data_IF_945223469265
#
_entry.id   IF_945223469265
#
_cell.length_a   1.000
_cell.length_b   1.000
_cell.length_c   1.000
_cell.angle_alpha   90.00
_cell.angle_beta   90.00
_cell.angle_gamma   90.00
#
_symmetry.space_group_name_H-M   'P 1'
#
loop_
_entity.id
_entity.type
_entity.pdbx_description
1 polymer ?
#
# COMPACT_ATOMS: atom_id res chain seq x y z
N UNK A 1 16.49 -27.46 -3.39
CA UNK A 1 15.35 -27.89 -4.44
C UNK A 1 15.50 -27.69 -5.91
N UNK A 2 15.52 -28.37 -6.82
CA UNK A 2 15.57 -28.18 -8.34
C UNK A 2 14.39 -27.96 -8.70
N UNK A 3 13.36 -27.20 -8.51
CA UNK A 3 12.13 -26.25 -9.09
C UNK A 3 11.87 -24.90 -9.24
N UNK A 4 12.56 -24.18 -10.34
CA UNK A 4 12.57 -22.82 -10.39
C UNK A 4 11.26 -22.02 -9.96
N UNK A 5 10.00 -22.92 -11.12
CA UNK A 5 9.05 -22.01 -10.21
C UNK A 5 7.84 -23.62 -11.25
N UNK A 6 6.42 -23.26 -11.01
CA UNK A 6 5.50 -23.99 -11.03
C UNK A 6 4.90 -23.31 -12.44
N UNK A 7 3.96 -23.94 -13.46
CA UNK A 7 3.50 -23.55 -14.29
C UNK A 7 1.99 -24.03 -14.18
N UNK A 8 1.15 -23.12 -14.08
CA UNK A 8 -0.58 -23.55 -13.78
C UNK A 8 -1.54 -22.46 -15.48
N UNK A 9 -2.31 -23.70 -15.58
CA UNK A 9 -3.03 -23.16 -16.47
C UNK A 9 -4.57 -22.67 -15.98
N UNK A 10 -4.76 -23.30 -14.89
CA UNK A 10 -6.04 -22.51 -14.09
C UNK A 10 -5.67 -22.10 -12.12
N UNK A 11 -5.49 -20.84 -12.32
CA UNK A 11 -5.05 -20.71 -10.83
C UNK A 11 -5.95 -20.87 -9.78
N UNK A 12 -7.32 -21.08 -10.48
CA UNK A 12 -8.51 -21.31 -9.35
C UNK A 12 -8.54 -23.23 -9.04
N UNK A 13 -7.72 -23.78 -9.58
CA UNK A 13 -7.54 -25.22 -9.32
C UNK A 13 -6.99 -25.71 -7.88
N UNK A 14 -8.00 -26.51 -7.66
CA UNK A 14 -7.52 -27.27 -6.29
C UNK A 14 -5.61 -27.50 -5.65
N UNK A 15 -5.25 -27.89 -6.90
CA UNK A 15 -3.98 -28.24 -6.66
C UNK A 15 -3.06 -26.56 -6.94
N UNK A 16 -3.23 -25.84 -7.90
CA UNK A 16 -2.71 -24.71 -7.91
C UNK A 16 -2.84 -23.93 -6.76
N UNK A 17 -4.08 -23.92 -6.28
CA UNK A 17 -4.74 -23.03 -4.80
C UNK A 17 -3.59 -24.07 -3.94
N UNK A 18 -3.55 -24.80 -3.51
CA UNK A 18 -2.49 -25.96 -2.48
C UNK A 18 -1.17 -25.10 -2.92
N UNK A 19 -0.77 -24.70 -4.05
CA UNK A 19 0.55 -24.33 -4.06
C UNK A 19 1.05 -23.31 -4.00
N UNK A 20 -0.17 -22.04 -3.69
CA UNK A 20 0.16 -20.91 -3.51
C UNK A 20 -0.09 -21.16 -2.18
N UNK A 21 -0.91 -21.43 -1.91
CA UNK A 21 -1.26 -21.49 -0.17
C UNK A 21 -0.02 -22.30 0.79
N UNK A 22 1.30 -22.81 -0.03
CA UNK A 22 2.23 -23.27 0.58
C UNK A 22 3.36 -22.16 0.52
N UNK A 23 3.45 -21.12 -0.13
CA UNK A 23 4.24 -20.02 -0.34
C UNK A 23 5.73 -20.67 -0.32
N UNK A 24 5.89 -21.69 -1.35
CA UNK A 24 7.60 -22.24 -1.38
C UNK A 24 7.19 -22.13 -3.03
N UNK A 25 6.84 -22.13 -3.98
CA UNK A 25 7.28 -21.62 -5.20
C UNK A 25 6.87 -20.56 -5.78
N UNK A 26 7.46 -20.37 -6.85
CA UNK A 26 6.86 -18.88 -7.50
C UNK A 26 5.96 -19.43 -9.01
N UNK A 27 4.87 -19.14 -9.38
CA UNK A 27 3.77 -19.76 -10.15
C UNK A 27 3.30 -19.18 -11.53
N UNK A 28 3.47 -19.00 -12.04
CA UNK A 28 3.36 -18.50 -13.39
C UNK A 28 2.00 -19.20 -14.41
N UNK A 29 1.93 -18.54 -15.23
CA UNK A 29 0.79 -18.81 -16.34
C UNK A 29 1.15 -19.51 -17.16
N UNK A 30 0.61 -20.45 -17.83
CA UNK A 30 0.76 -21.37 -19.58
C UNK A 30 0.73 -20.90 -20.35
N UNK A 31 0.10 -19.62 -20.01
CA UNK A 31 -0.06 -18.76 -21.39
C UNK A 31 1.65 -18.07 -21.90
N UNK A 32 2.42 -17.99 -20.90
CA UNK A 32 4.16 -17.57 -20.92
C UNK A 32 4.72 -19.20 -21.81
N UNK A 33 4.36 -20.54 -21.97
CA UNK A 33 4.84 -21.07 -22.27
C UNK A 33 4.33 -21.52 -23.62
N UNK A 34 3.17 -20.96 -23.90
CA UNK A 34 2.60 -20.81 -25.25
C UNK A 34 3.54 -19.89 -26.23
N UNK A 35 3.79 -18.71 -25.60
CA UNK A 35 4.22 -17.18 -26.15
C UNK A 35 5.75 -18.15 -26.29
N UNK A 36 6.44 -18.78 -25.08
CA UNK A 36 7.72 -19.19 -25.67
C UNK A 36 7.89 -19.95 -26.85
N UNK A 37 6.90 -21.45 -26.69
CA UNK A 37 6.25 -21.87 -28.25
C UNK A 37 6.20 -21.28 -28.93
N UNK A 38 5.56 -20.33 -29.52
CA UNK A 38 5.47 -19.15 -30.62
C UNK A 38 6.68 -18.48 -30.93
N UNK A 39 7.65 -18.08 -29.92
CA UNK A 39 8.55 -17.31 -30.18
C UNK A 39 9.97 -18.21 -30.82
N UNK A 40 9.61 -19.53 -30.56
CA UNK A 40 10.94 -20.39 -30.41
C UNK A 40 12.24 -20.11 -29.34
N UNK A 41 12.03 -19.24 -28.62
CA UNK A 41 12.90 -19.26 -27.27
C UNK A 41 12.06 -18.62 -26.18
N UNK A 42 13.11 -19.21 -24.94
CA UNK A 42 12.86 -18.95 -23.58
C UNK A 42 12.39 -17.17 -23.41
N UNK A 43 11.33 -16.68 -23.45
CA UNK A 43 11.16 -15.18 -23.49
C UNK A 43 10.77 -15.11 -21.62
N UNK A 44 11.02 -13.96 -21.53
CA UNK A 44 11.29 -13.18 -20.35
C UNK A 44 9.29 -13.72 -19.81
N UNK A 45 9.36 -13.61 -18.59
CA UNK A 45 8.22 -13.64 -17.78
C UNK A 45 7.88 -12.45 -17.64
N UNK A 46 6.44 -11.91 -18.13
CA UNK A 46 6.20 -10.32 -17.82
C UNK A 46 5.17 -10.66 -16.17
N UNK A 47 5.12 -9.31 -15.68
CA UNK A 47 3.59 -9.55 -14.23
C UNK A 47 2.61 -9.81 -15.03
N UNK A 48 1.92 -10.06 -16.30
CA UNK A 48 0.87 -10.43 -17.13
C UNK A 48 0.81 -11.89 -16.65
N UNK A 49 1.94 -12.80 -17.11
CA UNK A 49 1.79 -14.30 -16.06
C UNK A 49 2.23 -14.61 -15.02
N UNK A 50 2.66 -13.49 -14.24
CA UNK A 50 2.95 -14.09 -12.73
C UNK A 50 1.66 -13.93 -12.02
N UNK A 51 1.60 -15.62 -11.41
CA UNK A 51 0.21 -15.69 -10.84
C UNK A 51 0.82 -15.50 -9.28
N UNK A 52 1.60 -16.19 -8.55
CA UNK A 52 2.47 -16.19 -7.15
C UNK A 52 4.03 -15.89 -7.47
N UNK A 53 4.41 -15.00 -6.39
CA UNK A 53 5.59 -14.42 -5.98
C UNK A 53 5.77 -14.85 -4.90
N UNK A 54 6.72 -16.00 -4.55
CA UNK A 54 7.47 -16.15 -3.11
C UNK A 54 8.67 -15.32 -2.85
N UNK A 55 9.53 -15.30 -3.73
CA UNK A 55 10.79 -14.51 -3.89
C UNK A 55 11.22 -13.96 -4.83
N UNK A 56 11.30 -12.21 -5.12
CA UNK A 56 11.65 -11.22 -5.14
C UNK A 56 12.58 -11.69 -6.53
N UNK A 57 13.65 -12.34 -6.03
CA UNK A 57 14.55 -13.32 -7.33
C UNK A 57 13.97 -13.47 -8.40
N UNK A 58 12.73 -13.73 -8.20
CA UNK A 58 11.73 -13.75 -9.82
C UNK A 58 12.28 -12.84 -10.62
N UNK A 59 12.22 -11.25 -10.08
CA UNK A 59 12.10 -9.82 -11.12
C UNK A 59 13.52 -9.71 -11.46
N UNK A 60 14.51 -10.66 -10.80
CA UNK A 60 15.96 -9.99 -10.98
C UNK A 60 16.43 -10.92 -12.43
N UNK A 61 15.35 -12.37 -12.52
CA UNK A 61 15.99 -13.49 -13.84
C UNK A 61 15.14 -13.21 -14.72
N UNK A 62 14.34 -11.91 -14.80
CA UNK A 62 13.65 -11.68 -15.91
C UNK A 62 14.30 -10.59 -16.24
N UNK A 63 14.46 -10.32 -17.97
CA UNK A 63 14.08 -9.17 -18.35
C UNK A 63 13.11 -8.13 -17.90
N UNK A 64 13.66 -6.72 -17.04
CA UNK A 64 13.27 -6.17 -16.92
C UNK A 64 12.91 -5.40 -18.44
N UNK A 65 11.95 -4.47 -19.06
CA UNK A 65 11.56 -4.09 -20.13
C UNK A 65 12.67 -3.20 -20.50
N UNK A 66 14.17 -2.91 -19.56
CA UNK A 66 14.84 -2.41 -20.16
C UNK A 66 16.13 -3.07 -21.21
N UNK A 67 15.28 -2.46 -22.86
CA UNK A 67 16.51 -2.50 -23.81
C UNK A 67 17.44 -2.21 -23.62
N UNK A 68 18.63 -2.97 -23.28
CA UNK A 68 20.07 -2.80 -23.40
C UNK A 68 20.38 -1.12 -22.22
N UNK A 69 20.50 -1.60 -21.40
CA UNK A 69 21.62 -0.87 -20.59
C UNK A 69 23.13 -1.00 -21.32
N UNK A 70 23.53 0.14 -22.19
CA UNK A 70 25.17 0.59 -22.69
C UNK A 70 24.57 1.91 -23.17
N UNK A 71 23.84 2.62 -23.21
CA UNK A 71 25.01 4.12 -23.94
C UNK A 71 24.42 5.20 -22.72
N UNK A 72 25.07 5.96 -21.58
CA UNK A 72 24.92 7.00 -21.44
C UNK A 72 23.83 7.98 -21.86
N UNK A 73 23.05 8.62 -20.70
CA UNK A 73 22.24 9.69 -20.81
C UNK A 73 20.35 9.87 -20.36
N UNK A 74 19.88 10.05 -19.50
CA UNK A 74 18.70 10.57 -19.64
C UNK A 74 18.05 9.64 -19.19
N UNK A 75 17.38 9.89 -18.04
CA UNK A 75 16.26 9.81 -17.16
C UNK A 75 14.97 9.62 -18.14
N UNK A 76 14.32 7.92 -18.11
CA UNK A 76 13.30 7.48 -18.47
C UNK A 76 12.42 7.82 -16.98
N UNK A 77 12.20 8.28 -17.10
CA UNK A 77 10.90 8.82 -16.15
C UNK A 77 9.61 8.07 -16.45
N UNK A 78 9.59 6.88 -16.42
CA UNK A 78 7.63 6.62 -16.91
C UNK A 78 6.61 7.68 -16.58
N UNK A 79 6.74 8.29 -17.18
CA UNK A 79 5.59 9.54 -16.77
C UNK A 79 4.54 8.64 -16.69
N UNK A 80 3.74 8.83 -15.16
CA UNK A 80 2.70 8.75 -14.63
C UNK A 80 1.21 9.24 -14.99
N UNK A 81 0.79 9.36 -16.06
CA UNK A 81 -0.46 9.97 -16.20
C UNK A 81 -1.13 9.90 -14.65
N UNK A 82 -1.78 10.85 -14.55
CA UNK A 82 -2.84 10.98 -13.58
C UNK A 82 -4.00 9.46 -14.15
N UNK A 83 -4.46 9.59 -15.07
CA UNK A 83 -5.67 8.98 -15.93
C UNK A 83 -4.60 7.51 -15.19
N UNK A 84 -3.55 7.32 -15.78
CA UNK A 84 -2.56 5.98 -15.53
C UNK A 84 -2.94 5.20 -14.05
N UNK A 85 -2.94 5.88 -13.33
CA UNK A 85 -2.86 5.36 -11.98
C UNK A 85 -3.91 5.59 -11.39
N UNK A 86 -5.30 6.22 -12.02
CA UNK A 86 -6.32 6.03 -11.27
C UNK A 86 -6.85 4.52 -12.16
N UNK A 87 -6.57 4.31 -13.07
CA UNK A 87 -6.63 2.84 -13.73
C UNK A 87 -6.14 1.91 -13.46
N UNK A 88 -4.85 2.03 -12.48
CA UNK A 88 -3.96 0.88 -12.03
C UNK A 88 -5.16 0.94 -10.51
N UNK A 89 -5.38 1.73 -9.35
CA UNK A 89 -5.94 2.12 -8.32
C UNK A 89 -7.23 1.53 -8.19
N UNK A 90 -8.25 1.52 -9.52
CA UNK A 90 -9.74 0.84 -9.66
C UNK A 90 -9.80 -0.53 -9.34
N UNK A 91 -8.28 -1.19 -9.75
CA UNK A 91 -8.49 -2.95 -9.98
C UNK A 91 -7.75 -3.22 -8.99
N UNK A 92 -6.84 -2.38 -7.97
CA UNK A 92 -7.02 -3.09 -6.42
C UNK A 92 -8.24 -3.57 -5.74
N UNK A 93 -8.29 -4.52 -5.06
CA UNK A 93 -9.71 -5.18 -4.28
C UNK A 93 -8.76 -4.79 -2.91
N UNK A 94 -9.49 -3.57 -2.01
CA UNK A 94 -8.54 -3.84 -0.75
C UNK A 94 -9.46 -4.35 0.33
N UNK A 95 -9.45 -5.60 0.34
CA UNK A 95 -10.33 -5.92 1.54
C UNK A 95 -10.16 -4.97 2.87
N UNK A 96 -11.26 -4.88 3.68
CA UNK A 96 -12.07 -4.07 4.93
C UNK A 96 -10.82 -4.17 5.41
N UNK A 97 -9.91 -4.14 6.08
CA UNK A 97 -9.00 -4.13 7.40
C UNK A 97 -9.49 -3.03 8.73
N UNK A 98 -9.46 -3.47 9.65
CA UNK A 98 -9.95 -3.00 10.74
C UNK A 98 -8.58 -1.84 11.22
N UNK A 99 -7.61 -2.57 10.62
CA UNK A 99 -6.29 -1.74 11.07
C UNK A 99 -5.52 -1.35 10.44
N UNK A 100 -4.41 -0.26 9.86
CA UNK A 100 -3.63 -0.14 8.99
C UNK A 100 -1.93 -0.84 10.04
N UNK A 101 -1.49 -1.45 9.36
CA UNK A 101 -0.27 -1.35 10.00
C UNK A 101 0.74 -0.86 9.88
N UNK A 102 1.38 -1.28 10.97
CA UNK A 102 2.92 -0.27 11.34
C UNK A 102 3.75 0.15 10.21
N UNK A 103 3.81 -0.51 9.19
CA UNK A 103 4.15 0.10 7.43
C UNK A 103 3.71 0.62 6.86
N UNK A 104 2.58 0.65 7.19
CA UNK A 104 1.24 1.55 6.25
C UNK A 104 1.67 2.88 6.99
N UNK A 105 1.47 2.78 8.08
CA UNK A 105 1.38 4.43 9.15
C UNK A 105 2.99 4.89 8.77
N UNK A 106 4.70 4.27 8.54
CA UNK A 106 5.46 4.26 8.04
C UNK A 106 5.41 5.32 6.68
N UNK A 107 5.08 4.41 5.70
CA UNK A 107 4.63 5.06 4.55
C UNK A 107 3.83 6.10 4.28
N UNK A 108 2.69 6.27 5.63
CA UNK A 108 1.68 7.53 5.47
C UNK A 108 2.51 8.88 6.05
N UNK A 109 3.65 8.32 6.60
CA UNK A 109 4.40 9.63 7.84
C UNK A 109 4.99 10.01 6.58
N UNK A 110 5.92 8.91 5.63
CA UNK A 110 6.72 9.57 4.29
C UNK A 110 6.45 10.32 3.29
N UNK A 111 4.95 9.82 2.93
CA UNK A 111 4.13 10.48 1.70
C UNK A 111 3.37 11.61 1.92
N UNK A 112 2.97 12.09 3.51
CA UNK A 112 2.15 13.35 3.66
C UNK A 112 3.03 14.15 4.78
N UNK A 113 4.45 13.62 5.05
CA UNK A 113 5.11 14.67 5.87
C UNK A 113 4.89 15.84 6.45
N UNK A 114 5.13 17.00 5.99
CA UNK A 114 4.76 18.42 6.29
C UNK A 114 3.15 18.94 5.71
N UNK A 115 2.43 18.24 5.35
CA UNK A 115 1.08 18.80 4.76
C UNK A 115 0.15 18.83 5.58
N UNK A 116 -0.45 20.18 5.55
CA UNK A 116 -1.46 20.66 5.97
C UNK A 116 -2.18 20.02 6.96
N UNK A 117 -2.70 18.90 6.20
CA UNK A 117 -4.15 17.49 6.67
C UNK A 117 -3.70 17.10 7.64
N UNK A 118 -2.20 16.46 7.54
CA UNK A 118 -1.73 16.06 8.65
C UNK A 118 -0.50 15.72 10.06
N UNK A 119 -1.27 17.38 10.26
CA UNK A 119 -0.32 17.86 11.26
C UNK A 119 -0.57 17.49 12.25
N UNK A 120 -1.82 16.95 13.05
CA UNK A 120 -2.00 16.48 14.42
C UNK A 120 -1.71 14.87 14.16
N UNK A 121 -0.83 14.22 13.17
CA UNK A 121 -0.92 12.67 13.21
C UNK A 121 -0.32 12.36 14.15
N UNK A 122 -0.76 11.13 15.05
CA UNK A 122 0.29 10.53 16.10
C UNK A 122 -0.15 11.42 17.69
N UNK A 123 -1.03 12.78 17.28
CA UNK A 123 -1.37 13.59 18.48
C UNK A 123 -2.95 12.79 18.94
N UNK A 124 -3.13 12.58 19.93
CA UNK A 124 -4.14 12.69 20.31
C UNK A 124 -5.07 13.07 21.83
N UNK A 125 -6.40 14.17 21.11
CA UNK A 125 -6.70 15.34 21.36
C UNK A 125 -7.94 14.65 22.55
N UNK A 126 -7.79 15.34 23.93
CA UNK A 126 -9.27 15.48 24.88
C UNK A 126 -9.99 16.42 24.41
N UNK A 127 -11.14 16.64 24.40
CA UNK A 127 -11.90 17.79 24.48
C UNK A 127 -13.26 18.20 25.75
N UNK A 128 -12.44 18.70 26.16
CA UNK A 128 -13.12 19.35 27.80
C UNK A 128 -14.47 18.81 27.77
N UNK A 129 -15.12 18.50 28.84
CA UNK A 129 -16.27 18.96 28.68
C UNK A 129 -17.01 20.29 29.08
N UNK A 130 -16.11 21.36 29.55
CA UNK A 130 -16.91 22.99 29.43
C UNK A 130 -16.44 23.24 28.29
N UNK A 131 -16.29 22.63 27.18
CA UNK A 131 -16.78 23.11 25.50
C UNK A 131 -18.35 23.05 25.31
N UNK A 132 -18.65 23.90 24.96
CA UNK A 132 -20.04 23.79 24.34
C UNK A 132 -20.31 22.80 23.17
N UNK A 133 -21.57 22.36 23.10
CA UNK A 133 -21.66 21.38 21.77
C UNK A 133 -21.57 21.48 20.63
N UNK A 134 -21.70 23.33 20.35
CA UNK A 134 -20.65 23.47 18.68
C UNK A 134 -19.47 23.63 19.22
N UNK A 135 -18.76 23.96 19.73
CA UNK A 135 -17.17 24.14 19.82
C UNK A 135 -16.82 22.54 19.70
N UNK A 136 -17.07 21.63 20.36
CA UNK A 136 -16.96 20.19 20.60
C UNK A 136 -17.02 19.38 19.28
N UNK A 137 -18.10 19.99 18.32
CA UNK A 137 -18.23 19.51 17.06
C UNK A 137 -17.39 20.13 16.11
N UNK A 138 -16.98 21.40 16.28
CA UNK A 138 -16.41 22.44 15.73
C UNK A 138 -14.79 21.45 15.22
N UNK A 139 -14.29 21.57 16.84
CA UNK A 139 -12.87 21.34 16.82
C UNK A 139 -12.52 19.77 16.79
N UNK A 140 -13.92 18.48 17.05
CA UNK A 140 -13.60 17.32 16.47
C UNK A 140 -13.54 17.16 14.93
N UNK A 141 -14.54 17.96 14.45
CA UNK A 141 -14.14 17.62 12.41
C UNK A 141 -12.69 18.54 12.22
N UNK A 142 -12.47 19.72 12.98
CA UNK A 142 -11.15 19.94 12.26
C UNK A 142 -9.68 19.24 13.06
N UNK A 143 -9.85 18.82 13.81
CA UNK A 143 -9.22 18.10 14.71
C UNK A 143 -8.90 16.65 13.75
N UNK A 144 -9.74 15.77 13.01
CA UNK A 144 -10.15 15.11 12.40
C UNK A 144 -9.12 15.35 10.96
N UNK A 145 -9.97 16.54 10.44
CA UNK A 145 -9.47 16.80 9.66
C UNK A 145 -8.12 16.60 9.05
N UNK A 146 -7.22 17.46 9.88
CA UNK A 146 -5.69 17.24 10.29
C UNK A 146 -4.77 16.65 10.75
N UNK A 147 -5.88 15.01 10.67
CA UNK A 147 -5.26 13.83 11.29
C UNK A 147 -4.85 13.76 12.77
N UNK A 148 -5.79 13.84 13.31
CA UNK A 148 -5.41 13.78 14.95
C UNK A 148 -6.64 12.48 14.92
N UNK A 149 -5.88 12.30 16.33
CA UNK A 149 -6.98 11.15 17.23
C UNK A 149 -7.85 11.76 18.27
N UNK A 150 -9.10 11.52 18.71
CA UNK A 150 -9.86 11.90 19.70
C UNK A 150 -10.19 10.50 20.67
N UNK A 151 -9.76 11.22 21.62
CA UNK A 151 -10.27 10.24 22.85
C UNK A 151 -11.40 10.68 23.81
N UNK A 152 -12.19 9.88 23.73
CA UNK A 152 -13.81 9.63 24.78
C UNK A 152 -12.94 10.43 26.14
N UNK A 153 -12.43 9.70 26.55
CA UNK A 153 -11.65 9.65 28.45
C UNK A 153 -10.54 10.71 28.50
N UNK A 154 -10.14 11.24 29.01
CA UNK A 154 -8.56 11.39 29.84
C UNK A 154 -7.93 10.25 30.61
N UNK A 155 -7.01 9.81 29.45
CA UNK A 155 -6.59 8.50 29.32
C UNK A 155 -5.10 8.89 29.92
N UNK A 156 -3.95 7.94 29.65
CA UNK A 156 -3.23 8.15 29.85
C UNK A 156 -2.16 8.87 28.34
N UNK A 157 -3.35 7.44 27.30
CA UNK A 157 -2.87 7.97 25.86
C UNK A 157 -3.21 9.15 25.22
N UNK A 158 -4.01 10.53 26.12
CA UNK A 158 -4.15 11.51 25.96
C UNK A 158 -2.86 12.46 25.83
N UNK A 159 -2.49 12.94 24.53
CA UNK A 159 -1.45 14.08 24.00
C UNK A 159 -1.46 15.37 24.73
N UNK A 160 -2.97 15.81 24.24
CA UNK A 160 -3.38 17.38 24.30
C UNK A 160 -4.78 16.96 24.82
N UNK A 161 -5.32 18.66 25.21
CA UNK A 161 -6.42 18.89 26.12
C UNK A 161 -7.21 20.45 25.57
N UNK A 162 -8.17 19.89 24.88
CA UNK A 162 -8.74 21.45 24.16
C UNK A 162 -9.57 22.06 25.67
N UNK A 163 -8.96 23.06 26.13
CA UNK A 163 -9.91 24.08 26.65
C UNK A 163 -10.61 24.98 26.50
N UNK A 164 -11.94 25.95 27.23
CA UNK A 164 -12.27 26.86 26.29
C UNK A 164 -11.40 28.20 26.93
N UNK A 165 -11.14 29.22 25.89
CA UNK A 165 -10.66 30.18 26.54
C UNK A 165 -10.92 30.86 27.99
N UNK A 166 -11.89 30.82 28.78
CA UNK A 166 -12.57 30.92 30.31
C UNK A 166 -12.12 29.86 30.87
N UNK A 167 -11.07 29.04 30.72
CA UNK A 167 -9.94 28.30 31.18
C UNK A 167 -9.04 28.86 31.84
N UNK A 168 -9.23 29.91 32.52
CA UNK A 168 -7.78 30.29 33.42
C UNK A 168 -7.12 28.95 34.35
N UNK A 169 -6.00 28.71 34.48
CA UNK A 169 -5.57 27.99 35.61
C UNK A 169 -5.46 29.02 37.07
N UNK A 170 -6.03 28.83 37.94
CA UNK A 170 -5.88 29.41 39.10
C UNK A 170 -5.44 28.14 39.76
#
# INVERSE_FOLDING_TARGET
>A
PKTLFVVTGEPKHVKSKSIIKSNKYNVVSADWLIACKHMGKVIPITKKETVHVVDDSLYSLFGDDKVSENSIMLSNSTAYTVASVSALLDKIKVPKRKKPLAAEEALRKQLFMDDKFNRFYGQTFYLHENLTKIQKIYAQILLRMHGADLSTNKSSAVTHIVVPDSYIFV
#
